data_IF_074426296593
#
_entry.id   IF_074426296593
#
_cell.length_a   1.000
_cell.length_b   1.000
_cell.length_c   1.000
_cell.angle_alpha   90.00
_cell.angle_beta   90.00
_cell.angle_gamma   90.00
#
_symmetry.space_group_name_H-M   'P 1'
#
loop_
_entity.id
_entity.type
_entity.pdbx_description
1 polymer ?
#
# COMPACT_ATOMS: atom_id res chain seq x y z
N UNK A 1 -11.31 20.49 20.76
CA UNK A 1 -12.82 20.17 21.19
C UNK A 1 -13.98 20.60 20.52
N UNK A 2 -13.46 21.13 19.37
CA UNK A 2 -14.45 21.26 17.51
C UNK A 2 -14.73 20.03 17.19
N UNK A 3 -14.21 18.87 17.45
CA UNK A 3 -14.56 17.68 16.51
C UNK A 3 -15.35 16.68 16.72
N UNK A 4 -15.71 16.81 18.02
CA UNK A 4 -16.84 15.87 18.48
C UNK A 4 -18.47 15.93 17.77
N UNK A 5 -18.97 17.07 16.84
CA UNK A 5 -19.56 17.40 16.37
C UNK A 5 -20.25 16.84 14.82
N UNK A 6 -19.30 16.25 14.32
CA UNK A 6 -19.25 15.16 12.57
C UNK A 6 -19.71 14.07 13.27
N UNK A 7 -21.11 13.98 12.59
CA UNK A 7 -21.82 13.11 12.72
C UNK A 7 -21.36 11.92 11.71
N UNK A 8 -21.84 10.55 12.16
CA UNK A 8 -21.35 9.69 10.68
C UNK A 8 -21.57 10.00 9.37
N UNK A 9 -22.60 10.42 8.79
CA UNK A 9 -22.96 10.70 7.30
C UNK A 9 -22.17 11.79 7.13
N UNK A 10 -22.13 12.72 8.08
CA UNK A 10 -20.92 13.96 7.65
C UNK A 10 -19.96 13.48 7.63
N UNK A 11 -18.97 12.36 8.03
CA UNK A 11 -17.84 11.69 7.95
C UNK A 11 -17.47 11.18 6.30
N UNK A 12 -18.26 10.70 6.05
CA UNK A 12 -18.38 9.93 4.86
C UNK A 12 -18.52 10.44 3.66
N UNK A 13 -19.03 12.08 3.98
CA UNK A 13 -19.42 13.17 3.19
C UNK A 13 -18.44 13.80 2.59
N UNK A 14 -17.13 13.98 3.94
CA UNK A 14 -15.82 15.08 4.28
C UNK A 14 -14.98 14.24 3.01
N UNK A 15 -15.16 12.56 3.44
CA UNK A 15 -13.80 12.07 2.49
C UNK A 15 -14.04 11.76 1.25
N UNK A 16 -15.35 11.81 0.71
CA UNK A 16 -15.70 11.77 -0.54
C UNK A 16 -15.51 12.96 -1.29
N UNK A 17 -15.81 14.39 -0.36
CA UNK A 17 -15.07 15.60 -1.19
C UNK A 17 -14.37 15.61 -1.71
N UNK A 18 -13.19 15.08 -0.13
CA UNK A 18 -11.48 15.10 -1.01
C UNK A 18 -11.56 14.38 -1.68
N UNK A 19 -12.16 13.20 -2.06
CA UNK A 19 -11.64 12.16 -2.74
C UNK A 19 -12.06 12.61 -4.76
N UNK A 20 -13.00 13.42 -4.46
CA UNK A 20 -13.62 13.94 -5.61
C UNK A 20 -12.37 15.10 -5.85
N UNK A 21 -11.84 15.64 -4.89
CA UNK A 21 -10.73 17.08 -5.26
C UNK A 21 -9.47 16.24 -5.86
N UNK A 22 -9.04 15.19 -5.17
CA UNK A 22 -8.02 13.87 -5.66
C UNK A 22 -8.17 13.82 -6.61
N UNK A 23 -9.17 12.68 -7.21
CA UNK A 23 -9.47 12.28 -8.36
C UNK A 23 -9.99 13.45 -10.02
N UNK A 24 -10.67 14.71 -9.63
CA UNK A 24 -11.09 15.21 -10.40
C UNK A 24 -10.32 16.46 -10.69
N UNK A 25 -9.87 17.09 -10.00
CA UNK A 25 -8.86 18.46 -9.93
C UNK A 25 -9.98 19.57 -10.42
N UNK A 26 -9.50 20.91 -9.73
CA UNK A 26 -10.02 22.07 -10.48
C UNK A 26 -11.17 22.18 -10.31
N UNK A 27 -11.64 23.22 -11.25
CA UNK A 27 -12.86 24.32 -10.90
C UNK A 27 -14.52 23.56 -10.95
N UNK A 28 -14.64 22.15 -10.95
CA UNK A 28 -15.40 21.40 -10.36
C UNK A 28 -16.22 21.14 -9.05
N UNK A 29 -14.90 21.35 -8.15
CA UNK A 29 -14.30 21.15 -6.63
C UNK A 29 -15.28 22.28 -5.55
N UNK A 30 -15.00 23.61 -6.20
CA UNK A 30 -15.19 24.84 -5.64
C UNK A 30 -16.37 25.80 -6.14
N UNK A 31 -16.91 25.41 -7.32
CA UNK A 31 -18.09 26.40 -8.02
C UNK A 31 -19.45 26.09 -7.39
N UNK A 32 -19.79 26.52 -6.66
CA UNK A 32 -21.06 26.89 -6.55
C UNK A 32 -21.80 28.30 -7.41
N UNK A 33 -20.88 28.61 -8.28
CA UNK A 33 -20.97 29.82 -8.92
C UNK A 33 -20.79 29.61 -10.79
N UNK A 34 -21.51 29.81 -11.23
CA UNK A 34 -21.24 30.40 -12.64
C UNK A 34 -20.46 31.16 -13.11
N UNK A 35 -20.06 31.59 -13.96
CA UNK A 35 -19.15 32.24 -15.20
C UNK A 35 -17.34 31.25 -14.96
N UNK A 36 -16.99 30.85 -15.69
CA UNK A 36 -15.97 30.22 -16.43
C UNK A 36 -15.49 29.09 -17.08
N UNK A 37 -16.74 28.67 -17.79
CA UNK A 37 -16.28 28.33 -19.04
C UNK A 37 -15.59 29.24 -19.88
N UNK A 38 -14.49 28.51 -20.64
CA UNK A 38 -13.55 29.41 -21.61
C UNK A 38 -12.02 29.46 -21.06
N UNK A 39 -11.14 28.51 -20.15
CA UNK A 39 -9.65 28.27 -20.43
C UNK A 39 -9.77 26.35 -21.23
N UNK A 40 -9.63 25.89 -22.65
CA UNK A 40 -9.61 25.15 -23.07
C UNK A 40 -8.01 24.46 -22.82
N UNK A 41 -7.90 24.04 -21.86
CA UNK A 41 -6.38 23.24 -21.23
C UNK A 41 -6.96 21.91 -20.33
N UNK A 42 -6.94 20.86 -21.16
CA UNK A 42 -6.61 19.61 -20.94
C UNK A 42 -7.19 19.01 -19.99
N UNK A 43 -7.96 18.00 -19.37
CA UNK A 43 -8.35 16.51 -18.69
C UNK A 43 -7.46 15.92 -18.06
N UNK A 44 -6.45 17.21 -17.11
CA UNK A 44 -5.46 16.41 -16.30
C UNK A 44 -6.02 16.87 -15.03
N UNK A 45 -6.05 16.14 -14.00
CA UNK A 45 -6.06 17.14 -12.33
C UNK A 45 -4.37 17.75 -12.41
N UNK A 46 -4.83 19.43 -12.06
CA UNK A 46 -3.60 19.71 -11.61
C UNK A 46 -2.83 19.42 -10.70
N UNK A 47 -1.52 19.08 -10.76
CA UNK A 47 -0.54 18.15 -9.57
C UNK A 47 -0.85 19.07 -8.49
N UNK A 48 -0.75 20.36 -8.14
CA UNK A 48 -0.54 21.35 -6.96
C UNK A 48 -1.97 21.23 -6.42
N UNK A 49 -3.42 20.55 -6.62
CA UNK A 49 -4.85 20.39 -6.13
C UNK A 49 -4.19 19.27 -5.58
N UNK A 50 -3.98 18.29 -6.28
CA UNK A 50 -3.41 17.08 -5.74
C UNK A 50 -2.40 16.88 -4.29
N UNK A 51 -1.69 18.00 -4.35
CA UNK A 51 -0.81 18.21 -3.12
C UNK A 51 -1.55 18.66 -2.12
N UNK A 52 -1.95 19.93 -2.77
CA UNK A 52 -3.33 20.80 -1.38
C UNK A 52 -4.32 19.50 -0.91
N UNK A 53 -5.05 18.63 -1.66
CA UNK A 53 -6.19 17.85 -1.22
C UNK A 53 -5.24 16.86 -0.39
N UNK A 54 -4.23 16.45 -0.41
CA UNK A 54 -3.62 15.65 0.08
C UNK A 54 -3.21 16.20 1.60
N UNK A 55 -2.92 17.21 1.57
CA UNK A 55 -2.31 18.25 3.34
C UNK A 55 -3.92 18.05 3.74
N UNK A 56 -5.13 18.49 3.12
CA UNK A 56 -6.43 18.70 3.69
C UNK A 56 -6.93 17.47 4.02
N UNK A 57 -6.07 16.01 3.71
CA UNK A 57 -6.45 15.00 4.47
C UNK A 57 -5.89 14.40 5.80
N UNK A 58 -4.52 15.06 5.63
CA UNK A 58 -3.92 14.98 6.89
C UNK A 58 -4.50 15.60 7.69
N UNK A 59 -4.87 16.55 7.34
CA UNK A 59 -5.58 18.15 8.39
C UNK A 59 -6.72 17.63 8.97
N UNK A 60 -7.44 16.91 7.95
CA UNK A 60 -8.80 16.20 8.17
C UNK A 60 -8.75 15.19 9.38
N UNK A 61 -7.96 14.06 9.48
CA UNK A 61 -7.67 13.30 10.17
C UNK A 61 -7.33 13.62 11.62
N UNK A 62 -6.39 14.86 11.66
CA UNK A 62 -5.74 15.42 13.04
C UNK A 62 -6.72 16.20 13.60
N UNK A 63 -7.57 16.94 12.77
CA UNK A 63 -8.75 17.81 13.81
C UNK A 63 -9.63 16.43 14.29
N UNK A 64 -9.96 15.37 13.49
CA UNK A 64 -10.70 13.81 14.23
C UNK A 64 -10.28 13.56 15.26
N UNK A 65 -8.95 13.88 15.32
CA UNK A 65 -7.74 12.58 16.32
C UNK A 65 -7.47 11.37 16.49
N UNK A 66 -6.84 11.08 16.47
CA UNK A 66 -6.44 9.88 16.51
C UNK A 66 -7.33 8.92 17.39
N UNK A 67 -8.30 9.20 18.19
CA UNK A 67 -8.92 7.95 18.45
C UNK A 67 -10.22 7.52 17.83
N UNK A 68 -10.49 8.65 16.87
CA UNK A 68 -11.40 8.77 15.93
C UNK A 68 -10.97 7.59 14.60
N UNK A 69 -9.75 7.87 14.18
CA UNK A 69 -8.91 7.06 13.22
C UNK A 69 -8.78 5.82 13.10
N UNK A 70 -8.47 5.41 15.09
CA UNK A 70 -8.18 3.63 15.51
C UNK A 70 -9.69 3.00 15.46
N UNK A 71 -10.78 3.58 15.60
CA UNK A 71 -12.29 3.28 15.08
C UNK A 71 -12.58 3.24 14.28
N UNK A 72 -11.82 3.74 12.93
CA UNK A 72 -12.45 4.10 11.51
C UNK A 72 -11.42 3.47 10.05
N UNK A 73 -10.13 2.55 10.72
CA UNK A 73 -8.98 1.66 10.43
C UNK A 73 -9.13 1.76 8.56
N UNK A 74 -9.90 0.31 9.13
CA UNK A 74 -10.87 0.09 7.67
C UNK A 74 -11.07 0.53 6.65
N UNK A 75 -12.13 1.82 7.13
CA UNK A 75 -13.24 2.48 6.40
C UNK A 75 -11.82 3.54 5.72
N UNK A 76 -10.81 4.08 6.15
CA UNK A 76 -9.93 5.02 6.30
C UNK A 76 -8.89 4.14 5.46
N UNK A 77 -8.24 3.22 5.40
CA UNK A 77 -7.52 2.70 4.63
C UNK A 77 -8.18 2.43 3.19
N UNK A 78 -8.86 1.66 2.98
CA UNK A 78 -9.85 1.20 1.94
C UNK A 78 -9.91 2.69 1.36
N UNK A 79 -10.66 3.80 1.91
CA UNK A 79 -11.01 5.04 1.29
C UNK A 79 -9.12 5.42 0.38
N UNK A 80 -8.30 5.65 0.99
CA UNK A 80 -7.19 6.01 0.61
C UNK A 80 -6.44 5.23 -0.18
N UNK A 81 -6.44 3.87 -0.01
CA UNK A 81 -5.82 3.40 -0.91
C UNK A 81 -6.61 2.93 -2.61
N UNK A 82 -8.08 3.60 -2.64
CA UNK A 82 -8.67 3.27 -3.77
C UNK A 82 -8.59 4.60 -4.58
N UNK A 83 -8.30 5.74 -3.80
CA UNK A 83 -7.69 6.75 -4.79
C UNK A 83 -6.72 6.64 -6.15
N UNK A 84 -6.14 5.69 -5.20
CA UNK A 84 -4.55 5.03 -6.68
C UNK A 84 -5.47 4.36 -7.18
N UNK A 85 -6.07 3.10 -6.65
CA UNK A 85 -6.57 2.04 -8.25
C UNK A 85 -7.89 2.71 -8.81
N UNK A 86 -8.49 3.92 -8.55
CA UNK A 86 -8.98 4.86 -9.82
C UNK A 86 -8.07 4.87 -11.26
N UNK A 87 -8.26 4.80 -12.08
CA UNK A 87 -8.17 4.91 -13.32
C UNK A 87 -7.46 6.47 -13.87
N UNK A 88 -8.72 7.36 -12.68
CA UNK A 88 -8.76 9.10 -13.09
C UNK A 88 -7.57 9.53 -12.37
N UNK A 89 -7.18 8.64 -11.36
CA UNK A 89 -5.95 8.90 -10.33
C UNK A 89 -4.38 8.65 -11.30
N UNK A 90 -4.17 7.77 -12.31
CA UNK A 90 -3.52 6.98 -12.64
C UNK A 90 -3.22 6.99 -14.25
N UNK A 91 -3.84 7.99 -15.32
CA UNK A 91 -4.11 7.88 -16.75
C UNK A 91 -2.68 8.14 -17.34
N UNK A 92 -1.12 8.34 -16.77
CA UNK A 92 -0.20 8.16 -16.90
C UNK A 92 0.60 7.48 -16.32
N UNK A 93 2.10 6.71 -16.03
CA UNK A 93 2.75 6.47 -15.76
C UNK A 93 3.40 7.42 -14.57
N UNK A 94 3.88 8.65 -14.85
CA UNK A 94 4.04 9.50 -14.16
C UNK A 94 3.00 9.77 -13.14
N UNK A 95 1.35 9.76 -13.40
CA UNK A 95 0.29 10.46 -12.84
C UNK A 95 0.61 9.43 -11.67
N UNK A 96 0.65 7.85 -11.73
CA UNK A 96 0.60 7.35 -11.43
C UNK A 96 1.64 7.01 -9.75
N UNK A 97 2.94 7.54 -10.24
CA UNK A 97 4.15 7.73 -9.55
C UNK A 97 3.76 8.76 -8.27
N UNK A 98 3.13 9.75 -8.81
CA UNK A 98 2.71 10.89 -8.19
C UNK A 98 1.37 10.53 -6.76
N UNK A 99 0.49 9.96 -7.69
CA UNK A 99 -0.62 9.85 -6.49
C UNK A 99 0.05 8.80 -6.05
N UNK A 100 0.51 7.64 -6.19
CA UNK A 100 1.36 6.83 -4.93
C UNK A 100 1.62 7.77 -3.70
N UNK A 101 2.94 8.61 -4.65
CA UNK A 101 3.42 9.50 -3.21
C UNK A 101 2.39 10.43 -2.65
N UNK A 102 1.61 10.79 -2.95
CA UNK A 102 0.22 11.53 -2.64
C UNK A 102 -0.32 10.73 -1.05
N UNK A 103 -0.39 9.51 -1.55
CA UNK A 103 -1.36 8.33 -1.00
C UNK A 103 -0.64 7.69 0.13
N UNK A 104 0.89 7.48 0.08
CA UNK A 104 1.34 6.81 0.91
C UNK A 104 2.02 8.45 1.68
N UNK A 105 2.48 9.53 1.72
CA UNK A 105 2.35 10.86 2.26
C UNK A 105 0.67 11.15 3.15
N UNK A 106 0.05 10.73 2.88
CA UNK A 106 -1.20 10.43 4.00
C UNK A 106 -1.10 9.37 5.17
N UNK A 107 -0.98 8.54 4.42
CA UNK A 107 -0.60 7.06 5.09
C UNK A 107 0.34 7.20 6.01
N UNK A 108 1.55 7.59 6.10
CA UNK A 108 2.67 7.82 6.34
C UNK A 108 2.45 8.97 7.64
N UNK A 109 1.71 9.96 7.08
CA UNK A 109 1.30 11.23 8.07
C UNK A 109 0.17 11.39 8.98
N UNK A 110 -0.60 10.23 8.88
CA UNK A 110 -1.93 9.89 9.49
C UNK A 110 -1.86 8.56 10.12
N UNK A 111 -1.90 7.03 9.95
CA UNK A 111 -1.37 6.33 10.72
C UNK A 111 0.24 5.80 10.84
N UNK A 112 0.56 6.61 10.54
CA UNK A 112 1.81 6.14 10.83
C UNK A 112 2.50 7.16 12.06
N UNK A 113 1.99 8.56 11.98
CA UNK A 113 2.09 9.38 12.90
C UNK A 113 1.17 9.67 14.19
N UNK A 114 -0.15 9.48 13.87
CA UNK A 114 -1.09 9.79 15.10
C UNK A 114 -1.41 8.41 16.06
N UNK A 115 -1.02 7.53 15.39
CA UNK A 115 -1.92 5.82 16.08
C UNK A 115 -0.69 5.74 17.07
N UNK A 116 -1.23 5.03 18.15
CA UNK A 116 0.19 4.32 18.87
C UNK A 116 0.49 2.98 18.12
N UNK A 117 1.01 2.70 18.68
CA UNK A 117 1.51 0.96 18.42
C UNK A 117 0.30 0.29 18.46
N UNK A 118 -0.32 -0.17 19.40
CA UNK A 118 -1.36 -1.16 18.90
C UNK A 118 -2.11 -0.78 18.43
N UNK A 119 -2.33 0.21 17.63
CA UNK A 119 -3.83 0.97 16.64
C UNK A 119 -3.09 1.02 15.38
N UNK A 120 -1.55 0.86 15.22
CA UNK A 120 -0.66 0.57 14.32
C UNK A 120 -0.33 -0.42 13.79
N UNK A 121 -0.39 -1.73 14.81
CA UNK A 121 -0.27 -3.46 14.68
C UNK A 121 -1.80 -3.26 13.75
N UNK A 122 -3.27 -3.01 14.33
CA UNK A 122 -4.26 -3.39 13.70
C UNK A 122 -4.31 -2.84 12.37
N UNK A 123 -3.86 -1.51 11.99
CA UNK A 123 -3.58 -1.31 10.61
C UNK A 123 -2.65 -1.88 9.99
N UNK A 124 -1.76 -2.82 10.41
CA UNK A 124 -0.98 -3.51 10.06
C UNK A 124 -1.50 -4.68 9.36
N UNK A 125 -2.39 -5.16 10.35
CA UNK A 125 -3.44 -6.26 9.76
C UNK A 125 -4.56 -6.05 8.90
N UNK A 126 -5.10 -4.58 9.29
CA UNK A 126 -6.00 -4.80 7.74
C UNK A 126 -5.62 -4.31 6.22
N UNK A 127 -4.35 -3.66 6.53
CA UNK A 127 -3.37 -3.55 5.32
C UNK A 127 -2.99 -4.65 5.00
N UNK A 128 -2.68 -5.89 5.68
CA UNK A 128 -2.92 -7.45 5.04
C UNK A 128 -3.96 -8.08 4.33
N UNK A 129 -4.99 -7.88 5.18
CA UNK A 129 -6.24 -8.30 4.32
C UNK A 129 -6.39 -7.47 3.15
N UNK A 130 -6.15 -5.80 3.07
CA UNK A 130 -6.48 -5.62 1.47
C UNK A 130 -5.26 -6.16 0.63
N UNK A 131 -4.28 -6.49 1.17
CA UNK A 131 -3.29 -7.33 -0.15
C UNK A 131 -3.93 -8.65 -0.68
N UNK A 132 -4.59 -9.12 0.86
CA UNK A 132 -5.42 -10.88 0.24
C UNK A 132 -6.23 -10.12 -0.76
N UNK A 133 -7.35 -9.17 -0.44
CA UNK A 133 -8.27 -9.16 -1.08
C UNK A 133 -7.91 -8.66 -2.65
N UNK A 134 -6.99 -7.71 -2.79
CA UNK A 134 -6.27 -7.16 -4.21
C UNK A 134 -5.60 -8.57 -4.96
N UNK A 135 -4.98 -9.69 -3.99
CA UNK A 135 -5.00 -10.62 -4.82
C UNK A 135 -5.70 -11.73 -5.42
N UNK A 136 -6.75 -11.42 -4.70
CA UNK A 136 -7.85 -12.97 -5.21
C UNK A 136 -8.49 -12.16 -6.31
N UNK A 137 -8.38 -11.02 -6.12
CA UNK A 137 -9.34 -10.13 -7.40
C UNK A 137 -8.40 -10.27 -8.60
N UNK A 138 -6.90 -10.34 -8.44
CA UNK A 138 -6.03 -10.18 -9.75
C UNK A 138 -6.41 -11.75 -9.91
N UNK A 139 -6.52 -13.06 -9.08
CA UNK A 139 -6.42 -14.34 -9.49
C UNK A 139 -8.02 -14.93 -10.59
N UNK A 140 -8.58 -14.06 -9.89
CA UNK A 140 -10.21 -14.04 -10.98
C UNK A 140 -10.12 -13.41 -11.77
N UNK A 141 -9.70 -12.42 -12.27
CA UNK A 141 -9.21 -11.89 -13.48
C UNK A 141 -8.34 -12.72 -13.78
N UNK A 142 -7.53 -13.21 -13.73
CA UNK A 142 -6.23 -14.01 -14.53
C UNK A 142 -6.92 -15.13 -14.88
N UNK A 143 -7.97 -15.78 -14.04
CA UNK A 143 -8.39 -17.43 -14.51
C UNK A 143 -9.78 -16.72 -15.70
N UNK A 144 -10.10 -15.61 -15.29
CA UNK A 144 -11.41 -15.57 -16.87
C UNK A 144 -10.86 -15.19 -17.89
N UNK A 145 -9.30 -14.46 -17.60
CA UNK A 145 -8.82 -13.77 -19.50
C UNK A 145 -8.49 -15.01 -20.00
N UNK A 146 -8.29 -16.56 -19.45
CA UNK A 146 -8.09 -18.27 -20.01
C UNK A 146 -9.11 -17.90 -21.11
N UNK A 147 -10.72 -17.47 -20.49
CA UNK A 147 -11.84 -17.56 -21.22
C UNK A 147 -12.27 -16.54 -22.38
N UNK A 148 -11.13 -15.59 -22.67
CA UNK A 148 -11.40 -14.58 -23.75
C UNK A 148 -11.60 -13.36 -23.61
N UNK A 149 -11.72 -12.68 -21.89
CA UNK A 149 -11.69 -11.28 -21.64
C UNK A 149 -10.81 -10.67 -20.88
N UNK A 150 -9.80 -10.07 -21.34
CA UNK A 150 -8.36 -9.77 -20.63
C UNK A 150 -8.58 -8.56 -20.18
N UNK A 151 -8.57 -8.35 -18.82
CA UNK A 151 -9.02 -7.34 -18.01
C UNK A 151 -8.11 -6.27 -17.36
N UNK A 152 -7.25 -6.36 -18.55
CA UNK A 152 -5.92 -5.17 -18.50
C UNK A 152 -6.08 -4.43 -17.29
N UNK A 153 -7.52 -3.87 -17.46
CA UNK A 153 -7.42 -2.34 -16.41
C UNK A 153 -7.46 -2.97 -15.05
N UNK A 154 -8.20 -3.84 -14.40
CA UNK A 154 -7.98 -4.32 -12.98
C UNK A 154 -6.84 -4.92 -12.55
N UNK A 155 -5.99 -5.51 -13.29
CA UNK A 155 -4.74 -5.92 -12.89
C UNK A 155 -3.97 -4.50 -12.43
N UNK A 156 -3.97 -3.28 -13.59
CA UNK A 156 -3.37 -2.57 -13.80
C UNK A 156 -4.08 -1.20 -12.54
N UNK A 157 -5.02 -1.34 -12.25
CA UNK A 157 -5.33 -0.44 -10.80
C UNK A 157 -4.52 -1.34 -9.12
N UNK A 158 -5.12 -2.87 -9.63
CA UNK A 158 -4.36 -3.31 -7.87
C UNK A 158 -3.10 -3.51 -8.15
N UNK A 159 -2.07 -3.26 -9.06
CA UNK A 159 -0.63 -3.22 -8.85
C UNK A 159 -0.13 -1.61 -7.87
N UNK A 160 -1.38 -0.31 -8.16
CA UNK A 160 -0.98 0.86 -7.77
C UNK A 160 -1.78 0.62 -6.47
N UNK A 161 -2.55 -0.05 -5.65
CA UNK A 161 -2.96 -0.01 -4.40
C UNK A 161 -2.16 -1.28 -3.48
N UNK A 162 -1.70 -2.26 -4.24
CA UNK A 162 -0.60 -3.12 -3.87
C UNK A 162 0.40 -2.33 -3.66
N UNK A 163 1.09 -1.69 -4.54
CA UNK A 163 3.00 -1.08 -4.19
C UNK A 163 2.28 0.24 -2.78
N UNK A 164 0.93 0.75 -2.74
CA UNK A 164 0.91 1.57 -1.64
C UNK A 164 0.50 1.16 -0.28
N UNK A 165 0.26 -0.26 -0.32
CA UNK A 165 -0.34 -0.99 0.68
C UNK A 165 0.70 -1.49 1.44
N UNK A 166 2.21 -2.17 0.88
CA UNK A 166 3.30 -2.95 0.49
C UNK A 166 4.00 -1.61 1.38
N UNK A 167 4.29 -0.73 0.81
CA UNK A 167 5.08 0.77 1.06
C UNK A 167 4.67 0.72 2.35
N UNK A 168 3.42 1.07 3.08
CA UNK A 168 2.92 1.76 4.17
C UNK A 168 3.01 0.16 5.36
N UNK A 169 2.82 -0.84 4.61
CA UNK A 169 3.29 -2.21 5.86
C UNK A 169 4.91 -2.56 6.37
N UNK A 170 5.57 -2.02 5.34
CA UNK A 170 6.94 -2.19 5.42
C UNK A 170 7.16 -1.49 6.60
N UNK A 171 6.95 0.05 6.16
CA UNK A 171 7.61 1.59 6.96
C UNK A 171 6.82 1.09 8.51
N UNK A 172 5.08 0.53 8.47
CA UNK A 172 4.96 0.10 9.92
C UNK A 172 5.49 -0.89 10.75
N UNK A 173 6.23 -1.77 10.01
CA UNK A 173 6.81 -2.77 10.44
C UNK A 173 8.24 -2.23 11.15
N UNK A 174 9.15 -1.36 10.29
CA UNK A 174 10.01 -0.60 10.85
C UNK A 174 10.16 0.30 11.59
N UNK A 175 8.75 0.83 11.81
CA UNK A 175 8.48 1.84 13.19
C UNK A 175 8.25 1.04 14.37
N UNK A 176 7.75 0.00 14.07
CA UNK A 176 7.00 -0.92 15.44
C UNK A 176 8.42 -1.83 15.72
N UNK A 177 9.37 -2.25 14.82
CA UNK A 177 10.37 -2.99 15.33
C UNK A 177 10.25 -4.38 16.25
N UNK A 178 10.80 -4.37 17.01
CA UNK A 178 10.41 -5.33 18.16
C UNK A 178 8.89 -5.35 18.21
N UNK A 179 8.48 -4.74 18.37
CA UNK A 179 6.53 -5.10 18.25
C UNK A 179 6.20 -5.49 17.15
N UNK A 180 6.13 -5.41 15.97
CA UNK A 180 5.77 -6.16 15.36
C UNK A 180 6.36 -7.84 14.98
N UNK A 181 6.43 -8.30 16.00
CA UNK A 181 7.25 -9.70 15.96
C UNK A 181 5.51 -10.83 15.91
N UNK A 182 4.26 -10.92 16.41
CA UNK A 182 3.35 -10.85 16.49
C UNK A 182 2.39 -11.02 15.19
N UNK A 183 2.51 -9.81 14.60
CA UNK A 183 2.36 -9.67 13.15
C UNK A 183 3.13 -10.71 12.33
N UNK A 184 4.02 -11.36 12.46
CA UNK A 184 4.73 -11.80 11.76
C UNK A 184 5.33 -13.68 11.77
N UNK A 185 5.43 -13.86 13.26
CA UNK A 185 5.20 -14.94 13.89
C UNK A 185 3.85 -16.22 13.83
N UNK A 186 3.17 -15.36 13.35
CA UNK A 186 1.45 -15.46 13.67
C UNK A 186 1.24 -16.29 12.28
N UNK A 187 1.30 -17.72 12.37
CA UNK A 187 0.92 -18.79 10.98
C UNK A 187 -0.27 -18.23 10.04
N UNK A 188 -1.42 -18.16 10.79
CA UNK A 188 -2.23 -18.34 9.87
C UNK A 188 -2.96 -17.10 9.66
N UNK A 189 -2.51 -16.09 10.82
CA UNK A 189 -2.87 -14.14 10.08
C UNK A 189 -2.01 -13.60 10.38
N UNK A 190 -0.99 -14.09 10.01
CA UNK A 190 0.57 -12.83 9.70
C UNK A 190 0.71 -12.68 8.69
N UNK A 191 1.43 -11.01 8.50
CA UNK A 191 1.64 -10.29 7.67
C UNK A 191 2.65 -10.98 6.12
N UNK A 192 3.29 -12.13 6.58
CA UNK A 192 3.99 -13.11 5.53
C UNK A 192 3.53 -13.31 4.28
N UNK A 193 2.33 -14.25 4.55
CA UNK A 193 2.00 -15.34 3.58
C UNK A 193 1.09 -14.12 2.50
N UNK A 194 0.52 -12.97 2.77
CA UNK A 194 -0.10 -12.25 2.20
C UNK A 194 0.98 -11.54 1.37
N UNK A 195 2.61 -10.96 2.07
CA UNK A 195 3.26 -10.14 1.11
C UNK A 195 4.02 -11.18 0.21
N UNK A 196 4.04 -12.72 0.54
CA UNK A 196 4.97 -13.65 0.14
C UNK A 196 4.03 -13.83 -1.69
N UNK A 197 2.67 -13.84 -1.41
CA UNK A 197 1.60 -13.91 -2.32
C UNK A 197 1.63 -13.03 -3.59
N UNK A 198 2.19 -11.76 -3.29
CA UNK A 198 2.08 -10.37 -4.50
C UNK A 198 3.73 -10.78 -5.01
N UNK A 199 4.45 -11.80 -4.75
CA UNK A 199 5.88 -11.96 -5.22
C UNK A 199 5.55 -12.80 -6.96
N UNK A 200 4.47 -13.23 -7.66
CA UNK A 200 3.83 -13.95 -8.67
C UNK A 200 2.77 -13.24 -9.09
N UNK A 201 2.83 -11.69 -8.85
CA UNK A 201 2.17 -11.07 -9.07
C UNK A 201 2.34 -10.55 -10.78
N UNK A 202 1.43 -10.21 -11.94
CA UNK A 202 1.93 -9.88 -13.13
C UNK A 202 2.65 -9.05 -13.09
N UNK A 203 2.49 -7.83 -12.45
CA UNK A 203 3.20 -6.13 -12.70
C UNK A 203 4.30 -6.48 -11.91
N UNK A 204 5.37 -5.75 -12.46
CA UNK A 204 6.97 -6.27 -11.99
C UNK A 204 6.85 -5.33 -10.85
N UNK A 205 5.95 -3.68 -11.02
CA UNK A 205 6.24 -3.03 -9.69
C UNK A 205 5.40 -3.46 -8.19
N UNK A 206 4.46 -4.55 -8.67
CA UNK A 206 3.52 -4.70 -7.23
C UNK A 206 4.56 -5.90 -6.49
N UNK A 207 5.91 -6.67 -7.68
CA UNK A 207 6.36 -7.77 -7.42
C UNK A 207 7.41 -6.84 -6.59
N UNK A 208 8.27 -6.07 -7.06
CA UNK A 208 9.29 -5.34 -6.08
C UNK A 208 8.95 -3.99 -4.90
N UNK A 209 7.45 -3.97 -4.77
CA UNK A 209 7.09 -3.48 -3.15
C UNK A 209 6.98 -4.58 -2.72
N UNK A 210 6.44 -5.71 -3.32
CA UNK A 210 6.88 -6.89 -1.95
C UNK A 210 8.24 -7.65 -1.44
N UNK A 211 8.94 -7.23 -2.53
CA UNK A 211 10.21 -7.70 -2.22
C UNK A 211 11.16 -6.24 -1.20
N UNK A 212 10.93 -5.20 -1.31
CA UNK A 212 11.11 -4.22 -0.12
C UNK A 212 9.79 -4.44 1.06
N UNK A 213 9.18 -5.27 0.80
CA UNK A 213 8.35 -5.13 2.47
C UNK A 213 9.09 -6.28 3.19
N UNK A 214 9.30 -7.17 2.25
CA UNK A 214 10.36 -8.37 2.63
C UNK A 214 11.30 -8.36 3.37
N UNK A 215 12.05 -7.43 2.78
CA UNK A 215 13.78 -6.77 3.35
C UNK A 215 13.02 -5.90 4.37
N UNK A 216 11.87 -5.15 4.21
CA UNK A 216 11.69 -4.06 6.10
C UNK A 216 11.37 -4.99 6.74
N UNK A 217 10.57 -6.00 6.73
CA UNK A 217 10.54 -6.93 7.57
C UNK A 217 11.51 -7.65 8.45
N UNK A 218 12.75 -8.18 7.23
CA UNK A 218 14.19 -8.48 8.11
C UNK A 218 14.87 -7.64 8.83
N UNK A 219 14.86 -6.32 8.39
CA UNK A 219 15.62 -5.17 8.77
C UNK A 219 14.80 -5.43 10.08
N UNK A 220 13.65 -5.18 10.35
CA UNK A 220 13.13 -4.84 12.04
C UNK A 220 13.23 -6.00 12.57
N UNK A 221 13.03 -7.09 11.97
CA UNK A 221 13.01 -8.53 12.82
C UNK A 221 13.99 -9.37 11.61
N UNK A 222 15.39 -9.20 12.79
CA UNK A 222 16.37 -9.76 11.79
C UNK A 222 16.33 -11.77 12.08
N UNK A 223 15.67 -12.15 12.92
CA UNK A 223 15.39 -13.41 13.48
C UNK A 223 14.27 -13.75 12.28
N UNK A 224 13.68 -13.13 11.08
CA UNK A 224 12.97 -13.71 9.86
C UNK A 224 13.80 -13.60 8.76
N UNK A 225 14.98 -13.22 8.92
CA UNK A 225 15.90 -12.75 7.78
C UNK A 225 16.33 -14.25 7.02
N UNK A 226 16.80 -15.28 7.95
CA UNK A 226 17.43 -16.97 7.61
C UNK A 226 16.02 -17.65 7.27
N UNK A 227 15.00 -17.59 7.45
CA UNK A 227 13.59 -18.84 7.22
C UNK A 227 13.44 -17.92 6.12
N UNK A 228 13.10 -16.46 5.83
CA UNK A 228 12.19 -15.93 4.29
C UNK A 228 13.54 -16.16 3.40
N UNK A 229 14.83 -16.21 3.48
CA UNK A 229 15.51 -17.01 2.05
C UNK A 229 15.44 -18.17 1.83
N UNK A 230 15.31 -18.95 2.79
CA UNK A 230 15.24 -20.33 2.69
C UNK A 230 14.20 -20.76 2.00
N UNK A 231 12.35 -20.18 2.56
CA UNK A 231 10.99 -19.87 1.92
C UNK A 231 11.55 -19.43 0.14
N UNK A 232 12.39 -18.49 0.42
CA UNK A 232 12.00 -17.80 -1.12
C UNK A 232 13.17 -18.66 -1.84
N UNK A 233 14.35 -19.22 -1.57
CA UNK A 233 14.35 -20.16 -2.17
C UNK A 233 13.56 -21.55 -3.17
N UNK A 234 13.33 -22.11 -1.74
CA UNK A 234 12.42 -23.21 -2.27
C UNK A 234 11.44 -22.95 -3.27
N UNK A 235 10.83 -21.90 -2.65
CA UNK A 235 9.48 -21.61 -3.73
C UNK A 235 10.19 -21.13 -5.36
N UNK A 236 11.37 -20.39 -5.18
CA UNK A 236 11.79 -20.03 -6.45
C UNK A 236 11.70 -21.47 -7.38
N UNK A 237 12.73 -22.22 -6.42
CA UNK A 237 13.04 -23.37 -7.31
C UNK A 237 11.84 -24.67 -7.71
N UNK A 238 10.57 -24.67 -7.27
CA UNK A 238 9.29 -24.98 -7.50
C UNK A 238 8.65 -24.49 -8.37
N UNK A 239 9.13 -23.00 -8.59
CA UNK A 239 8.18 -22.43 -9.70
C UNK A 239 8.98 -21.60 -10.46
N UNK A 240 10.14 -22.88 -11.02
CA UNK A 240 11.41 -22.27 -12.18
C UNK A 240 10.99 -22.11 -13.46
N UNK A 241 9.55 -22.69 -13.71
CA UNK A 241 8.96 -22.50 -14.70
C UNK A 241 8.15 -20.90 -15.11
N UNK A 242 7.34 -20.32 -13.87
CA UNK A 242 6.95 -19.01 -14.24
C UNK A 242 8.03 -18.13 -13.83
N UNK A 243 7.89 -17.06 -15.40
CA UNK A 243 9.02 -15.70 -15.54
C UNK A 243 8.77 -15.07 -14.11
N UNK A 244 7.21 -14.75 -13.88
CA UNK A 244 7.15 -14.24 -12.39
C UNK A 244 7.17 -14.38 -11.46
N UNK A 245 7.76 -15.67 -11.01
CA UNK A 245 8.11 -16.13 -9.79
C UNK A 245 9.71 -16.00 -9.85
N UNK A 246 10.40 -16.52 -10.86
CA UNK A 246 11.47 -15.92 -10.87
C UNK A 246 12.00 -14.65 -10.52
N UNK A 247 11.09 -13.69 -11.11
CA UNK A 247 11.68 -12.33 -11.06
C UNK A 247 11.04 -11.77 -9.68
N UNK A 248 10.16 -11.81 -9.10
CA UNK A 248 9.75 -11.62 -8.17
C UNK A 248 10.76 -12.07 -6.71
N UNK A 249 10.36 -13.56 -6.52
CA UNK A 249 11.80 -14.24 -5.73
C UNK A 249 13.37 -13.95 -6.00
N UNK A 250 13.75 -13.71 -6.85
CA UNK A 250 15.23 -13.07 -7.10
C UNK A 250 14.99 -11.92 -6.55
N UNK A 251 13.95 -10.88 -6.78
CA UNK A 251 14.01 -9.78 -5.90
C UNK A 251 13.98 -9.74 -4.76
N UNK A 252 13.06 -10.39 -3.93
CA UNK A 252 13.02 -10.61 -2.59
C UNK A 252 14.10 -11.08 -2.03
N UNK A 253 14.65 -12.26 -2.58
CA UNK A 253 16.45 -12.92 -2.47
C UNK A 253 16.99 -11.55 -1.97
N UNK A 254 17.26 -10.93 -3.28
CA UNK A 254 17.80 -9.58 -3.47
C UNK A 254 17.81 -8.62 -2.09
N UNK A 255 16.72 -8.24 -1.82
CA UNK A 255 16.40 -7.35 -0.82
C UNK A 255 16.30 -7.85 0.44
N UNK A 256 16.04 -9.41 0.48
CA UNK A 256 16.66 -10.01 1.79
C UNK A 256 18.21 -9.51 2.34
N UNK A 257 18.91 -10.16 1.12
CA UNK A 257 20.59 -10.21 1.18
C UNK A 257 20.96 -8.48 1.42
N UNK A 258 20.34 -7.77 0.32
CA UNK A 258 21.09 -6.28 0.50
C UNK A 258 20.67 -5.31 1.82
N UNK A 259 19.36 -6.04 3.00
CA UNK A 259 19.42 -5.90 4.29
C UNK A 259 20.55 -5.98 4.85
N UNK A 260 21.21 -7.20 5.22
CA UNK A 260 22.15 -7.65 5.71
C UNK A 260 22.79 -6.63 6.22
N UNK A 261 23.23 -5.48 5.53
CA UNK A 261 24.41 -4.23 6.47
C UNK A 261 23.61 -3.44 7.39
N UNK A 262 22.09 -3.49 7.11
CA UNK A 262 21.24 -2.49 7.90
C UNK A 262 21.20 -3.89 9.78
N UNK A 263 21.53 -5.04 9.61
CA UNK A 263 20.92 -5.45 10.61
C UNK A 263 22.70 -5.33 11.11
N UNK A 264 22.75 -4.98 12.47
CA UNK A 264 24.10 -5.51 13.07
C UNK A 264 24.27 -6.53 13.78
N UNK A 265 23.09 -7.44 13.77
CA UNK A 265 23.52 -8.91 14.09
C UNK A 265 23.86 -10.12 12.96
N UNK A 266 23.60 -9.25 11.42
CA UNK A 266 24.15 -10.46 10.17
C UNK A 266 23.65 -11.45 9.83
N UNK A 267 23.71 -12.24 9.12
CA UNK A 267 23.25 -13.57 8.94
C UNK A 267 24.19 -14.42 9.72
N UNK A 268 23.16 -15.50 10.94
CA UNK A 268 23.84 -16.55 11.45
C UNK A 268 24.74 -17.01 11.16
N UNK A 269 25.99 -17.27 11.89
CA UNK A 269 27.28 -17.61 10.84
C UNK A 269 27.20 -19.11 11.04
N UNK A 270 26.44 -20.39 11.14
CA UNK A 270 26.03 -21.50 10.57
C UNK A 270 25.82 -21.34 9.17
N UNK A 271 25.40 -20.45 8.08
CA UNK A 271 24.92 -20.51 7.09
C UNK A 271 25.79 -19.99 6.22
N UNK A 272 27.02 -19.40 6.43
CA UNK A 272 28.41 -18.48 5.87
C UNK A 272 29.45 -19.39 5.42
N UNK A 273 28.94 -20.94 5.91
CA UNK A 273 29.80 -21.92 5.11
C UNK A 273 29.55 -22.53 4.07
N UNK A 274 29.63 -21.34 2.69
CA UNK A 274 29.89 -22.58 1.26
C UNK A 274 31.26 -22.87 1.44
#
# INVERSE_FOLDING_TARGET
>A
MFCFIIGKGKQVEALNILAAGFLRGGLGFLKSSAAGEMIKGSGHVNREIRVGVTHAYVEYVKCMGGLWLERNIPVFLNHVLNLVGSPKATPTHVDAVYARKCVLFILRSTIGALLGEKAQIAAAKEISQIIIKQMNAVGEAVMESNDGKFQASEVSASQHVLVCALHELGSLVQRLGSSASPLVAEPAAGIIEPVVSVLIHPSHAARLAASWCLGSIAVALPSQLSPLLDRCMERMEKLKNSPEAISGYSSALAALLGGVYQCPLGIPHVKGKV
#
